data_IF_322122356506
#
_entry.id   IF_322122356506
#
_cell.length_a   1.000
_cell.length_b   1.000
_cell.length_c   1.000
_cell.angle_alpha   90.00
_cell.angle_beta   90.00
_cell.angle_gamma   90.00
#
_symmetry.space_group_name_H-M   'P 1'
#
loop_
_entity.id
_entity.type
_entity.pdbx_description
1 polymer ?
#
# COMPACT_ATOMS: atom_id res chain seq x y z
N UNK A 1 -78.79 12.62 -28.28
CA UNK A 1 -79.92 13.93 -27.75
C UNK A 1 -79.25 13.38 -26.09
N UNK A 2 -79.71 14.14 -25.37
CA UNK A 2 -78.39 14.91 -24.26
C UNK A 2 -79.13 15.40 -23.18
N UNK A 3 -78.84 15.21 -21.80
CA UNK A 3 -78.38 16.30 -20.68
C UNK A 3 -77.04 16.65 -20.56
N UNK A 4 -76.47 17.65 -20.40
CA UNK A 4 -75.89 18.67 -19.68
C UNK A 4 -76.66 18.99 -19.05
N UNK A 5 -76.05 19.70 -17.46
CA UNK A 5 -75.83 20.77 -17.16
C UNK A 5 -75.77 21.29 -15.35
N UNK A 6 -74.41 21.41 -15.31
CA UNK A 6 -74.15 22.59 -14.90
C UNK A 6 -74.29 23.24 -13.24
N UNK A 7 -73.31 23.85 -12.97
CA UNK A 7 -73.01 24.66 -11.62
C UNK A 7 -73.79 24.09 -10.13
N UNK A 8 -73.20 24.55 -9.38
CA UNK A 8 -72.89 25.51 -8.47
C UNK A 8 -72.02 25.26 -7.21
N UNK A 9 -70.89 26.19 -7.34
CA UNK A 9 -70.48 27.50 -6.33
C UNK A 9 -70.20 26.87 -4.76
N UNK A 10 -69.03 27.28 -4.30
CA UNK A 10 -68.46 27.93 -3.74
C UNK A 10 -68.91 28.07 -2.30
N UNK A 11 -68.12 27.56 -0.78
CA UNK A 11 -68.44 27.20 0.26
C UNK A 11 -66.93 27.40 0.83
N UNK A 12 -66.55 28.99 1.25
CA UNK A 12 -65.33 28.97 1.57
C UNK A 12 -64.88 28.16 3.11
N UNK A 13 -64.21 27.24 3.34
CA UNK A 13 -63.62 26.80 4.30
C UNK A 13 -63.29 28.17 5.22
N UNK A 14 -63.53 28.19 6.19
CA UNK A 14 -63.10 28.88 7.33
C UNK A 14 -61.37 28.37 7.76
N UNK A 15 -60.57 29.31 7.87
CA UNK A 15 -59.27 28.83 8.64
C UNK A 15 -59.63 29.05 10.48
N UNK A 16 -59.08 28.38 10.72
CA UNK A 16 -59.45 28.42 12.26
C UNK A 16 -57.93 29.25 12.71
N UNK A 17 -57.88 30.63 13.01
CA UNK A 17 -56.83 31.82 13.62
C UNK A 17 -56.25 31.34 14.78
N UNK A 18 -55.07 29.81 14.13
CA UNK A 18 -54.18 29.62 15.56
C UNK A 18 -52.56 29.37 14.91
N UNK A 19 -52.00 30.39 15.07
CA UNK A 19 -50.88 30.48 15.06
C UNK A 19 -50.36 29.54 16.11
N UNK A 20 -50.13 28.13 15.70
CA UNK A 20 -48.80 27.23 16.32
C UNK A 20 -47.76 27.37 15.51
N UNK A 21 -46.82 28.02 16.59
CA UNK A 21 -45.55 28.41 15.49
C UNK A 21 -45.08 27.09 15.84
N UNK A 22 -45.20 25.80 14.75
CA UNK A 22 -44.11 24.73 14.56
C UNK A 22 -42.76 24.87 14.82
N UNK A 23 -42.09 24.91 16.29
CA UNK A 23 -40.35 24.99 15.97
C UNK A 23 -39.88 24.19 15.05
N UNK A 24 -39.31 24.45 13.58
CA UNK A 24 -38.84 23.19 12.93
C UNK A 24 -37.50 23.32 13.73
N UNK A 25 -37.21 22.35 13.32
CA UNK A 25 -36.14 21.36 14.09
C UNK A 25 -34.83 22.32 13.10
N UNK A 26 -33.49 22.79 13.63
CA UNK A 26 -32.79 23.20 13.67
C UNK A 26 -32.57 22.40 12.36
N UNK A 27 -32.27 23.05 10.72
CA UNK A 27 -31.90 22.61 9.62
C UNK A 27 -30.22 22.23 10.27
N UNK A 28 -30.20 21.16 9.91
CA UNK A 28 -28.30 20.53 10.43
C UNK A 28 -27.62 21.36 9.03
N UNK A 29 -26.93 22.65 9.76
CA UNK A 29 -25.73 22.38 8.68
C UNK A 29 -25.05 21.30 8.11
N UNK A 30 -25.70 21.11 6.58
CA UNK A 30 -24.97 20.46 5.51
C UNK A 30 -23.70 20.44 6.20
N UNK A 31 -23.19 19.26 6.44
CA UNK A 31 -21.69 18.63 6.35
C UNK A 31 -21.30 18.82 5.07
N UNK A 32 -20.37 20.18 4.58
CA UNK A 32 -19.48 20.46 3.17
C UNK A 32 -19.56 19.11 2.93
N UNK A 33 -20.18 18.88 1.49
CA UNK A 33 -18.64 17.78 1.10
C UNK A 33 -17.47 17.71 0.97
N UNK A 34 -16.78 16.97 1.47
CA UNK A 34 -15.12 16.89 1.67
C UNK A 34 -14.93 17.40 0.36
N UNK A 35 -14.19 17.81 -0.12
CA UNK A 35 -13.47 18.15 -1.31
C UNK A 35 -12.52 16.71 -1.93
N UNK A 36 -13.13 16.14 -2.46
CA UNK A 36 -12.29 15.02 -2.99
C UNK A 36 -11.00 15.30 -3.06
N UNK A 37 -9.96 14.69 -2.48
CA UNK A 37 -8.58 15.11 -2.76
C UNK A 37 -8.24 14.66 -3.94
N UNK A 38 -6.81 15.33 -4.37
CA UNK A 38 -6.06 15.07 -6.00
C UNK A 38 -6.56 13.53 -6.15
N UNK A 39 -7.33 13.20 -7.54
CA UNK A 39 -6.89 11.83 -8.20
C UNK A 39 -5.86 11.01 -8.30
N UNK A 40 -6.09 9.96 -7.43
CA UNK A 40 -4.59 8.98 -7.63
C UNK A 40 -3.88 8.57 -8.63
N UNK A 41 -2.81 8.72 -8.60
CA UNK A 41 -1.86 8.49 -10.21
C UNK A 41 -1.86 7.38 -10.69
N UNK A 42 -2.39 7.29 -11.69
CA UNK A 42 -2.48 5.72 -12.47
C UNK A 42 -1.08 4.93 -12.60
N UNK A 43 -0.85 4.32 -12.02
CA UNK A 43 0.40 2.56 -12.38
C UNK A 43 1.07 3.06 -13.57
N UNK A 44 0.65 3.31 -14.43
CA UNK A 44 1.75 3.47 -15.13
C UNK A 44 2.50 5.14 -15.08
N UNK A 45 1.89 6.17 -14.34
CA UNK A 45 2.61 7.32 -14.42
C UNK A 45 3.68 7.02 -12.97
N UNK A 46 3.40 6.35 -11.99
CA UNK A 46 4.01 6.24 -10.61
C UNK A 46 5.39 4.90 -11.38
N UNK A 47 5.17 4.46 -12.19
CA UNK A 47 6.33 3.29 -12.59
C UNK A 47 7.11 4.61 -13.42
N UNK A 48 6.95 5.41 -14.22
CA UNK A 48 7.74 6.53 -15.09
C UNK A 48 7.91 7.42 -14.03
N UNK A 49 7.44 7.65 -13.37
CA UNK A 49 7.82 8.83 -12.30
C UNK A 49 9.27 8.12 -11.58
N UNK A 50 9.10 6.97 -10.97
CA UNK A 50 10.62 6.15 -10.89
C UNK A 50 11.47 5.94 -11.56
N UNK A 51 11.27 5.65 -12.87
CA UNK A 51 12.58 5.28 -13.51
C UNK A 51 12.63 6.39 -14.11
N UNK A 52 12.37 8.05 -14.30
CA UNK A 52 13.07 9.03 -14.35
C UNK A 52 14.00 9.33 -12.72
N UNK A 53 12.72 9.42 -11.65
CA UNK A 53 13.69 9.66 -10.29
C UNK A 53 14.89 8.53 -9.83
N UNK A 54 14.70 7.43 -10.09
CA UNK A 54 16.02 6.77 -10.10
C UNK A 54 16.32 6.03 -11.95
N UNK A 55 17.51 7.29 -12.67
CA UNK A 55 17.61 7.22 -13.66
C UNK A 55 19.05 6.30 -13.57
N UNK A 56 20.07 7.13 -12.27
CA UNK A 56 21.03 6.26 -12.36
C UNK A 56 21.42 4.54 -12.02
N UNK A 57 20.01 4.55 -10.55
CA UNK A 57 20.14 3.64 -10.82
C UNK A 57 19.76 2.00 -11.00
N UNK A 58 18.54 2.32 -12.08
CA UNK A 58 18.41 1.33 -13.05
C UNK A 58 18.58 1.53 -14.05
N UNK A 59 19.72 2.50 -14.52
CA UNK A 59 21.13 2.06 -15.86
C UNK A 59 22.14 2.01 -14.78
N UNK A 60 22.23 1.40 -13.89
CA UNK A 60 23.26 1.14 -13.42
C UNK A 60 24.51 -0.04 -14.28
N UNK A 61 23.94 -0.82 -14.40
CA UNK A 61 24.62 -2.15 -15.29
C UNK A 61 25.08 -1.39 -16.88
N UNK A 62 24.44 -0.05 -17.49
CA UNK A 62 25.35 0.06 -18.48
C UNK A 62 26.98 0.72 -17.91
N UNK A 63 26.53 1.22 -16.99
CA UNK A 63 27.86 2.24 -16.61
C UNK A 63 29.11 1.19 -15.79
N UNK A 64 28.35 0.10 -14.54
CA UNK A 64 29.15 -0.59 -13.80
C UNK A 64 28.61 -2.44 -13.93
N UNK A 65 29.73 -2.77 -14.93
CA UNK A 65 29.62 -4.34 -15.71
C UNK A 65 29.24 -5.42 -13.87
N UNK A 66 30.21 -4.69 -12.99
CA UNK A 66 29.38 -5.51 -12.09
C UNK A 66 28.01 -6.17 -11.47
N UNK A 67 27.85 -5.05 -11.65
CA UNK A 67 25.73 -5.08 -11.63
C UNK A 67 25.25 -5.77 -12.92
N UNK A 68 24.57 -7.14 -12.27
CA UNK A 68 23.96 -8.05 -13.26
C UNK A 68 22.67 -7.01 -13.91
N UNK A 69 22.57 -7.09 -15.16
CA UNK A 69 21.58 -6.40 -15.88
C UNK A 69 19.69 -7.32 -15.02
N UNK A 70 20.12 -8.44 -14.06
CA UNK A 70 18.75 -8.76 -13.95
C UNK A 70 18.77 -8.89 -12.28
N UNK A 71 17.17 -8.94 -11.78
CA UNK A 71 16.38 -8.34 -10.25
C UNK A 71 16.73 -10.07 -10.02
N UNK A 72 17.41 -11.25 -10.40
CA UNK A 72 16.62 -12.34 -10.02
C UNK A 72 17.51 -12.65 -8.68
N UNK A 73 18.36 -12.06 -8.26
CA UNK A 73 18.90 -12.79 -6.87
C UNK A 73 18.36 -12.37 -6.01
N UNK A 74 17.82 -10.77 -6.01
CA UNK A 74 17.29 -9.82 -5.35
C UNK A 74 15.33 -10.81 -4.86
N UNK A 75 14.85 -11.10 -5.96
CA UNK A 75 13.62 -11.89 -6.03
C UNK A 75 13.96 -13.34 -5.14
N UNK A 76 14.83 -14.10 -5.67
CA UNK A 76 15.03 -15.53 -5.22
C UNK A 76 15.55 -15.28 -3.27
N UNK A 77 16.13 -14.20 -3.23
CA UNK A 77 16.67 -13.66 -1.72
C UNK A 77 15.05 -13.60 -0.76
N UNK A 78 14.20 -12.81 -1.69
CA UNK A 78 13.03 -12.17 -0.81
C UNK A 78 11.62 -13.73 -0.78
N UNK A 79 11.75 -14.49 -2.26
CA UNK A 79 10.53 -15.38 -2.36
C UNK A 79 10.51 -15.92 -0.98
N UNK A 80 11.79 -16.28 -0.24
CA UNK A 80 11.36 -17.44 0.93
C UNK A 80 10.92 -17.11 1.92
N UNK A 81 10.51 -15.31 2.45
CA UNK A 81 9.56 -15.22 2.70
C UNK A 81 7.80 -15.35 2.41
N UNK A 82 7.37 -15.84 1.17
CA UNK A 82 6.36 -15.57 0.58
C UNK A 82 6.41 -17.39 0.52
N UNK A 83 7.30 -17.95 0.77
CA UNK A 83 7.07 -19.58 0.82
C UNK A 83 6.77 -19.97 1.86
N UNK A 84 7.00 -19.24 3.03
CA UNK A 84 7.34 -19.70 4.57
C UNK A 84 5.52 -18.96 4.86
N UNK A 85 4.97 -18.02 4.04
CA UNK A 85 3.74 -17.39 4.55
C UNK A 85 3.05 -18.65 3.43
N UNK A 86 2.99 -19.01 2.30
CA UNK A 86 2.54 -20.30 1.60
C UNK A 86 2.39 -21.10 2.20
N UNK A 87 3.13 -22.05 2.57
CA UNK A 87 3.31 -23.36 3.24
C UNK A 87 3.30 -23.58 4.88
N UNK A 88 3.43 -22.82 5.48
CA UNK A 88 4.00 -22.92 6.88
C UNK A 88 2.57 -21.76 7.54
N UNK A 89 1.85 -20.69 6.67
CA UNK A 89 0.88 -19.79 7.14
C UNK A 89 1.59 -18.44 7.95
N UNK A 90 2.44 -18.44 7.50
CA UNK A 90 4.09 -17.43 7.82
C UNK A 90 4.55 -17.19 9.11
N UNK A 91 4.53 -15.99 9.71
CA UNK A 91 5.18 -15.92 11.38
C UNK A 91 4.04 -15.53 12.45
N UNK A 92 4.32 -16.44 13.49
CA UNK A 92 3.18 -15.69 14.43
C UNK A 92 3.62 -14.54 15.52
N UNK A 93 5.06 -14.40 15.36
CA UNK A 93 5.46 -13.14 16.14
C UNK A 93 6.46 -12.54 15.13
N UNK A 94 6.82 -11.04 15.27
CA UNK A 94 7.31 -9.94 14.82
C UNK A 94 8.96 -10.62 14.76
N UNK A 95 9.30 -10.84 16.40
CA UNK A 95 10.59 -11.52 16.38
C UNK A 95 11.25 -12.85 15.29
N UNK A 96 10.04 -13.49 15.32
CA UNK A 96 10.56 -14.91 14.35
C UNK A 96 10.60 -14.47 13.03
N UNK A 97 9.16 -13.58 12.49
CA UNK A 97 10.06 -12.87 11.46
C UNK A 97 11.56 -12.07 10.94
N UNK A 98 11.79 -11.17 12.51
CA UNK A 98 12.72 -10.81 12.05
C UNK A 98 14.34 -11.70 12.16
N UNK A 99 14.09 -12.83 12.68
CA UNK A 99 15.30 -13.66 13.18
C UNK A 99 15.52 -14.47 11.69
N UNK A 100 14.03 -15.12 11.36
CA UNK A 100 14.03 -15.62 9.88
C UNK A 100 14.88 -14.48 9.15
N UNK A 101 14.31 -13.50 9.21
CA UNK A 101 15.30 -12.40 7.71
C UNK A 101 16.57 -11.99 8.16
N UNK A 102 17.26 -11.72 9.27
CA UNK A 102 18.43 -11.89 10.00
C UNK A 102 19.46 -13.37 9.31
N UNK A 103 18.66 -14.85 9.93
CA UNK A 103 19.50 -15.62 9.05
C UNK A 103 19.77 -15.60 7.60
N UNK A 104 18.59 -15.46 6.93
CA UNK A 104 18.18 -15.54 5.20
C UNK A 104 19.18 -14.21 4.86
N UNK A 105 19.39 -13.30 5.50
CA UNK A 105 19.91 -12.03 5.39
C UNK A 105 21.40 -12.21 5.56
N UNK A 106 22.00 -12.68 6.57
CA UNK A 106 23.48 -13.23 6.68
C UNK A 106 24.12 -14.34 5.66
N UNK A 107 23.55 -15.18 5.26
CA UNK A 107 23.37 -16.50 4.05
C UNK A 107 23.49 -15.81 2.70
N UNK A 108 22.78 -15.07 2.12
CA UNK A 108 22.82 -13.76 1.23
C UNK A 108 24.03 -13.32 1.03
N UNK A 109 24.34 -12.43 2.18
CA UNK A 109 25.41 -11.59 2.12
C UNK A 109 26.54 -12.56 2.24
N UNK A 110 26.76 -13.97 2.82
CA UNK A 110 27.91 -14.70 2.88
C UNK A 110 28.46 -14.95 0.98
N UNK A 111 27.13 -15.38 0.38
CA UNK A 111 27.20 -15.77 -0.70
C UNK A 111 27.41 -14.94 -1.34
N UNK A 112 26.75 -13.30 -2.05
CA UNK A 112 27.51 -12.06 -2.18
C UNK A 112 28.59 -12.15 -2.45
N UNK A 113 29.34 -11.86 -1.16
CA UNK A 113 31.18 -11.74 -1.11
C UNK A 113 31.93 -13.13 -1.24
N UNK A 114 31.08 -13.94 -2.27
CA UNK A 114 31.99 -15.66 -2.43
C UNK A 114 32.66 -15.87 -1.41
N UNK A 115 31.52 -16.02 -0.48
CA UNK A 115 32.31 -16.50 0.87
C UNK A 115 31.63 -18.13 1.27
N UNK A 116 31.99 -19.16 1.39
CA UNK A 116 31.50 -20.64 1.25
C UNK A 116 30.75 -20.62 2.77
N UNK A 117 29.12 -20.97 2.53
CA UNK A 117 28.31 -20.25 3.57
C UNK A 117 27.95 -21.36 4.65
N UNK A 118 28.85 -22.50 4.27
CA UNK A 118 29.14 -23.38 5.44
C UNK A 118 30.03 -23.24 6.53
N UNK A 119 31.17 -22.50 5.75
CA UNK A 119 32.11 -21.69 6.71
C UNK A 119 31.92 -20.78 6.92
N UNK A 120 30.95 -19.72 6.78
CA UNK A 120 30.19 -18.84 7.33
C UNK A 120 29.51 -19.06 8.23
N UNK A 121 28.54 -20.20 8.15
CA UNK A 121 27.83 -20.93 9.17
C UNK A 121 29.25 -21.47 10.73
N UNK A 122 29.99 -21.88 10.29
CA UNK A 122 31.06 -22.89 10.93
C UNK A 122 31.50 -21.35 11.54
N UNK A 123 31.99 -20.24 11.65
CA UNK A 123 32.72 -19.71 11.83
C UNK A 123 31.68 -18.21 12.75
N UNK A 124 30.19 -18.41 12.31
CA UNK A 124 29.51 -17.64 13.37
C UNK A 124 28.90 -18.60 14.75
N UNK A 125 28.83 -19.62 14.68
CA UNK A 125 28.87 -20.44 15.91
C UNK A 125 30.31 -19.94 16.53
N UNK A 126 31.39 -20.35 15.79
CA UNK A 126 32.88 -20.02 16.72
C UNK A 126 32.81 -18.67 17.16
N UNK A 127 31.99 -17.97 16.76
CA UNK A 127 32.17 -16.01 17.59
C UNK A 127 33.36 -15.26 16.60
N UNK A 128 32.64 -15.65 15.34
CA UNK A 128 33.96 -15.07 14.39
C UNK A 128 33.10 -14.94 13.22
N UNK A 129 32.13 -14.28 13.64
CA UNK A 129 31.05 -13.98 12.13
C UNK A 129 31.56 -13.88 10.87
N UNK A 130 31.25 -14.22 9.94
CA UNK A 130 31.83 -12.78 8.60
C UNK A 130 31.12 -11.90 8.25
N UNK A 131 31.87 -10.63 8.51
CA UNK A 131 31.48 -9.38 8.45
C UNK A 131 32.05 -8.79 6.85
N UNK A 132 31.34 -8.31 5.69
CA UNK A 132 31.95 -8.28 4.87
C UNK A 132 32.44 -6.72 5.10
N UNK A 133 33.26 -6.13 5.06
CA UNK A 133 33.96 -4.75 4.52
C UNK A 133 32.83 -3.79 4.31
N UNK A 134 32.31 -3.03 4.70
CA UNK A 134 31.65 -1.81 4.21
C UNK A 134 32.99 -1.12 3.20
N UNK A 135 32.86 -0.78 1.98
CA UNK A 135 33.42 0.01 1.35
C UNK A 135 32.80 1.37 1.70
N UNK A 136 33.47 2.21 2.84
CA UNK A 136 32.76 3.61 2.52
C UNK A 136 33.05 4.58 1.08
N UNK A 137 32.51 4.33 -0.07
CA UNK A 137 32.33 4.92 -1.16
C UNK A 137 31.41 5.79 -1.25
#
# INVERSE_FOLDING_TARGET
MPTGYVCSSAHPVRLPHSAIALRLPPLTAGKKPKQRGRPAQTPPLNLLNRLRDFKPQTLAFMADFRVPVDNNQAERDVRMIKVKQKTSGGFRTLEGAKNFARIRGYLSTARKNAVNVFGAIREAFSGQPFIPFCASQ
#
